data_IF_901228129484
#
_entry.id   IF_901228129484
#
_cell.length_a   1.000
_cell.length_b   1.000
_cell.length_c   1.000
_cell.angle_alpha   90.00
_cell.angle_beta   90.00
_cell.angle_gamma   90.00
#
_symmetry.space_group_name_H-M   'P 1'
#
loop_
_entity.id
_entity.type
_entity.pdbx_description
1 polymer ?
#
# COMPACT_ATOMS: atom_id res chain seq x y z
N UNK A 1 -15.61 -1.18 7.52
CA UNK A 1 -14.36 -1.84 7.44
C UNK A 1 -13.41 -1.26 8.50
N UNK A 2 -12.96 -2.17 9.01
CA UNK A 2 -12.40 -2.43 10.76
C UNK A 2 -11.10 -2.70 10.07
N UNK A 3 -9.68 -2.12 9.64
CA UNK A 3 -8.39 -2.50 9.24
C UNK A 3 -7.39 -1.96 10.75
N UNK A 4 -6.33 -2.50 10.95
CA UNK A 4 -5.71 -2.28 11.81
C UNK A 4 -4.37 -3.24 11.33
N UNK A 5 -3.29 -2.17 11.95
CA UNK A 5 -1.76 -2.08 11.35
C UNK A 5 -1.25 -2.77 12.58
N UNK A 6 0.04 -3.34 12.47
CA UNK A 6 1.20 -3.64 13.16
C UNK A 6 2.84 -3.11 12.51
N UNK A 7 3.33 -2.10 13.02
CA UNK A 7 4.65 -1.68 11.83
C UNK A 7 5.40 -2.71 12.77
N UNK A 8 6.25 -3.44 11.26
CA UNK A 8 7.33 -4.61 11.43
C UNK A 8 8.25 -3.92 12.21
N UNK A 9 9.28 -4.52 13.38
CA UNK A 9 10.58 -3.80 13.84
C UNK A 9 11.94 -3.92 13.12
N UNK A 10 11.82 -4.43 11.94
CA UNK A 10 12.89 -3.92 11.06
C UNK A 10 12.11 -2.82 9.95
N UNK A 11 11.30 -2.24 10.16
CA UNK A 11 10.26 -1.30 9.52
C UNK A 11 10.68 -1.47 7.99
N UNK A 12 10.80 -2.79 7.34
CA UNK A 12 10.32 -3.10 6.29
C UNK A 12 9.29 -2.89 5.42
N UNK A 13 8.10 -2.96 5.92
CA UNK A 13 6.28 -3.00 6.46
C UNK A 13 5.87 -3.42 7.30
N UNK A 14 5.06 -3.38 7.07
CA UNK A 14 3.56 -3.55 8.49
C UNK A 14 2.76 -4.97 8.04
N UNK A 15 2.03 -5.08 9.00
CA UNK A 15 0.94 -6.51 8.91
C UNK A 15 -0.36 -5.18 8.83
N UNK A 16 -1.20 -6.14 8.04
CA UNK A 16 -2.77 -5.95 7.90
C UNK A 16 -3.44 -6.27 8.09
N UNK A 17 -4.57 -6.26 9.20
CA UNK A 17 -5.48 -7.15 9.93
C UNK A 17 -6.61 -6.60 9.90
N UNK A 18 -8.03 -7.70 9.66
CA UNK A 18 -9.13 -7.34 9.66
C UNK A 18 -10.27 -8.80 9.45
N UNK A 19 -11.45 -8.67 9.64
CA UNK A 19 -12.17 -9.39 9.85
C UNK A 19 -12.11 -9.87 8.78
N UNK A 20 -13.27 -10.97 8.19
CA UNK A 20 -13.89 -11.27 6.85
C UNK A 20 -14.30 -10.78 6.46
N UNK A 21 -15.36 -9.91 6.51
CA UNK A 21 -16.06 -8.82 5.66
C UNK A 21 -15.15 -7.50 5.19
N UNK A 22 -14.48 -7.27 6.47
CA UNK A 22 -13.18 -5.86 5.81
C UNK A 22 -12.19 -6.30 4.97
N UNK A 23 -11.80 -7.49 4.95
CA UNK A 23 -11.26 -8.13 3.97
C UNK A 23 -11.40 -8.73 2.56
N UNK A 24 -12.97 -9.23 2.69
CA UNK A 24 -13.40 -9.61 1.71
C UNK A 24 -14.03 -7.67 0.61
N UNK A 25 -13.80 -6.91 1.41
CA UNK A 25 -14.77 -5.58 1.04
C UNK A 25 -13.45 -4.93 0.30
N UNK A 26 -12.13 -4.89 0.91
CA UNK A 26 -10.71 -4.67 0.51
C UNK A 26 -10.68 -5.35 -0.76
N UNK A 27 -10.41 -6.68 -0.63
CA UNK A 27 -9.99 -7.75 -1.97
C UNK A 27 -10.99 -6.56 -3.16
N UNK A 28 -12.36 -6.91 -3.38
CA UNK A 28 -13.45 -6.26 -4.07
C UNK A 28 -12.93 -4.80 -4.33
N UNK A 29 -12.51 -3.64 -4.05
CA UNK A 29 -12.18 -2.57 -4.04
C UNK A 29 -10.77 -2.55 -4.70
N UNK A 30 -9.90 -3.64 -4.44
CA UNK A 30 -8.53 -3.42 -5.25
C UNK A 30 -8.76 -3.80 -6.91
N UNK A 31 -9.74 -5.22 -6.55
CA UNK A 31 -10.14 -5.91 -8.12
C UNK A 31 -10.89 -4.58 -9.09
N UNK A 32 -12.01 -4.28 -8.15
CA UNK A 32 -12.58 -3.25 -9.38
C UNK A 32 -11.42 -2.41 -9.61
N UNK A 33 -10.91 -1.37 -9.17
CA UNK A 33 -9.83 -0.79 -9.68
C UNK A 33 -8.77 -1.30 -10.84
N UNK A 34 -8.68 -2.34 -10.76
CA UNK A 34 -7.73 -3.13 -12.22
C UNK A 34 -8.83 -3.36 -13.26
N UNK A 35 -9.94 -3.41 -12.95
CA UNK A 35 -11.36 -3.19 -14.07
C UNK A 35 -11.33 -1.67 -14.93
N UNK A 36 -11.20 -0.62 -14.03
CA UNK A 36 -11.68 0.40 -14.25
C UNK A 36 -11.25 1.72 -15.60
N UNK A 37 -9.72 1.11 -15.66
CA UNK A 37 -9.18 1.99 -16.49
C UNK A 37 -7.75 1.14 -17.02
N UNK A 38 -7.48 1.46 -18.39
CA UNK A 38 -6.10 1.62 -19.03
C UNK A 38 -5.02 1.76 -18.15
N UNK A 39 -4.65 2.36 -17.50
CA UNK A 39 -3.48 2.78 -16.66
C UNK A 39 -3.22 1.42 -15.55
N UNK A 40 -4.11 0.62 -15.29
CA UNK A 40 -4.20 -0.15 -14.51
C UNK A 40 -4.24 -1.48 -14.96
N UNK A 41 -3.26 -2.58 -14.66
CA UNK A 41 -3.45 -3.76 -15.58
C UNK A 41 -4.21 -4.89 -14.25
N UNK A 42 -4.96 -5.27 -15.08
CA UNK A 42 -6.28 -6.10 -14.45
C UNK A 42 -5.56 -7.53 -13.87
N UNK A 43 -4.12 -7.79 -14.29
CA UNK A 43 -3.46 -9.06 -14.21
C UNK A 43 -1.93 -8.86 -13.77
N UNK A 44 -2.00 -7.40 -13.08
CA UNK A 44 -0.59 -6.37 -12.94
C UNK A 44 -0.61 -6.35 -11.23
N UNK A 45 0.35 -5.60 -10.41
CA UNK A 45 0.65 -5.53 -9.17
C UNK A 45 -0.41 -5.35 -8.37
N UNK A 46 -1.39 -4.91 -8.61
CA UNK A 46 -2.78 -4.89 -7.60
C UNK A 46 -3.35 -5.92 -7.50
N UNK A 47 -3.15 -7.22 -8.41
CA UNK A 47 -3.71 -8.42 -8.79
C UNK A 47 -3.18 -9.57 -7.54
N UNK A 48 -2.20 -9.32 -7.58
CA UNK A 48 -0.87 -9.56 -6.17
C UNK A 48 -1.27 -9.46 -4.75
N UNK A 49 -1.73 -8.15 -4.72
CA UNK A 49 -2.71 -7.50 -3.54
C UNK A 49 -3.91 -8.30 -2.84
N UNK A 50 -4.58 -8.42 -4.30
CA UNK A 50 -6.07 -9.36 -4.24
C UNK A 50 -6.04 -10.67 -4.11
N UNK A 51 -4.90 -11.17 -4.19
CA UNK A 51 -4.40 -12.39 -3.81
C UNK A 51 -4.11 -12.76 -2.62
N UNK A 52 -3.14 -11.66 -2.18
CA UNK A 52 -2.85 -12.33 -0.57
C UNK A 52 -3.68 -11.63 0.46
N UNK A 53 -4.92 -10.96 0.04
CA UNK A 53 -6.06 -10.64 0.73
C UNK A 53 -7.21 -11.75 0.80
N UNK A 54 -7.08 -12.68 -0.44
CA UNK A 54 -7.66 -14.16 -0.06
C UNK A 54 -7.32 -14.58 0.65
N UNK A 55 -6.44 -14.75 0.68
CA UNK A 55 -5.36 -16.23 1.06
C UNK A 55 -5.55 -15.76 2.66
N UNK A 56 -5.40 -14.19 2.96
CA UNK A 56 -5.21 -13.98 4.21
C UNK A 56 -6.94 -14.14 4.77
N UNK A 57 -7.80 -13.82 4.65
CA UNK A 57 -9.29 -14.40 4.63
C UNK A 57 -9.59 -15.91 4.69
N UNK A 58 -8.83 -16.31 4.05
CA UNK A 58 -8.91 -18.06 3.62
C UNK A 58 -8.11 -18.82 5.10
N UNK A 59 -7.42 -18.20 5.60
CA UNK A 59 -6.65 -18.46 7.09
C UNK A 59 -5.21 -18.88 6.53
N UNK A 60 -4.28 -18.89 5.47
CA UNK A 60 -3.58 -19.18 4.73
C UNK A 60 -2.56 -18.68 5.42
N UNK A 61 -2.69 -17.60 6.25
CA UNK A 61 -1.42 -16.24 6.57
C UNK A 61 -1.42 -16.45 8.67
N UNK A 62 -1.67 -15.28 9.00
CA UNK A 62 -2.28 -15.00 10.76
C UNK A 62 -3.30 -15.07 11.09
N UNK A 63 -3.99 -15.52 12.02
CA UNK A 63 -5.31 -15.49 12.38
C UNK A 63 -5.22 -15.41 13.91
N UNK A 64 -6.53 -14.36 14.47
CA UNK A 64 -6.30 -14.38 15.84
C UNK A 64 -7.50 -13.38 16.18
N UNK A 65 -8.18 -13.70 17.78
CA UNK A 65 -9.21 -13.64 18.33
C UNK A 65 -9.51 -12.69 19.16
N UNK A 66 -10.04 -11.55 18.37
CA UNK A 66 -10.33 -9.82 19.42
C UNK A 66 -11.64 -10.07 19.84
N UNK A 67 -11.59 -9.35 21.07
CA UNK A 67 -13.09 -9.64 22.15
C UNK A 67 -13.56 -8.35 21.22
N UNK A 68 -14.70 -8.01 20.93
CA UNK A 68 -15.52 -6.52 20.58
C UNK A 68 -16.46 -6.07 21.42
N UNK A 69 -16.59 -5.87 22.44
CA UNK A 69 -18.13 -6.26 23.37
C UNK A 69 -17.84 -7.00 24.12
N UNK A 70 -18.93 -7.77 24.01
CA UNK A 70 -19.57 -9.12 24.06
C UNK A 70 -18.78 -10.38 23.59
N UNK A 71 -18.48 -9.98 22.03
CA UNK A 71 -18.31 -11.20 21.09
C UNK A 71 -16.88 -11.14 20.69
N UNK A 72 -16.85 -12.42 19.95
CA UNK A 72 -15.50 -12.69 19.78
C UNK A 72 -15.40 -12.69 18.53
N UNK A 73 -14.45 -11.87 18.03
CA UNK A 73 -14.29 -11.74 16.31
C UNK A 73 -12.78 -12.34 15.95
N UNK A 74 -13.24 -13.34 15.19
CA UNK A 74 -11.99 -13.90 14.13
C UNK A 74 -11.22 -12.66 13.11
N UNK A 75 -10.11 -12.19 13.52
CA UNK A 75 -9.48 -11.30 12.73
C UNK A 75 -8.18 -11.98 11.52
N UNK A 76 -7.85 -11.51 10.87
CA UNK A 76 -7.32 -12.54 9.61
C UNK A 76 -6.17 -11.32 9.31
N UNK A 77 -4.94 -11.88 9.68
CA UNK A 77 -3.73 -10.82 9.14
C UNK A 77 -2.89 -11.44 8.44
N UNK A 78 -1.40 -10.35 7.24
CA UNK A 78 -1.36 -10.50 6.33
C UNK A 78 -0.04 -9.82 6.29
N UNK A 79 1.22 -10.29 6.09
CA UNK A 79 2.48 -8.46 5.94
C UNK A 79 2.49 -8.00 4.81
N UNK A 80 2.89 -6.63 4.38
CA UNK A 80 3.46 -6.08 3.29
C UNK A 80 4.34 -5.28 3.37
N UNK A 81 5.10 -5.11 2.82
CA UNK A 81 6.08 -4.02 2.33
C UNK A 81 5.89 -3.04 1.95
N UNK A 82 6.58 -1.68 2.13
CA UNK A 82 5.99 -0.51 2.26
C UNK A 82 5.93 0.30 0.82
N UNK A 83 7.04 -0.39 0.11
CA UNK A 83 7.25 0.31 -1.42
C UNK A 83 6.11 -0.66 -2.36
N UNK A 84 5.88 -1.88 -2.33
CA UNK A 84 4.88 -2.56 -2.88
C UNK A 84 3.74 -2.02 -2.65
N UNK A 85 3.09 -1.67 -1.42
CA UNK A 85 1.30 -1.31 -0.71
C UNK A 85 1.69 -0.14 -1.19
N UNK A 86 2.15 1.06 -1.35
CA UNK A 86 2.38 2.40 -1.40
C UNK A 86 1.61 2.82 -3.04
N UNK A 87 2.95 1.69 -3.86
CA UNK A 87 2.55 1.67 -5.40
C UNK A 87 1.07 1.11 -5.43
N UNK A 88 0.96 -0.13 -4.71
CA UNK A 88 -0.51 -0.68 -5.23
C UNK A 88 -1.50 0.29 -4.72
N UNK A 89 -1.69 1.19 -3.51
CA UNK A 89 -2.68 1.99 -3.28
C UNK A 89 -3.03 3.29 -4.00
N UNK A 90 -1.82 3.64 -4.76
CA UNK A 90 -1.36 4.61 -5.66
C UNK A 90 -2.43 4.15 -7.32
N UNK A 91 -1.60 3.11 -7.42
CA UNK A 91 -2.70 2.18 -8.52
C UNK A 91 -4.17 1.85 -8.46
N UNK A 92 -4.43 1.49 -7.17
CA UNK A 92 -6.03 1.47 -6.76
C UNK A 92 -6.64 2.77 -6.63
N UNK A 93 -6.49 3.90 -6.75
CA UNK A 93 -6.83 4.92 -6.81
C UNK A 93 -6.69 5.70 -7.99
N UNK A 94 -5.87 5.49 -8.72
CA UNK A 94 -5.68 5.68 -10.52
C UNK A 94 -6.75 4.92 -11.08
N UNK A 95 -6.83 3.54 -10.87
CA UNK A 95 -7.92 2.83 -11.37
C UNK A 95 -9.70 3.56 -11.20
N UNK A 96 -9.70 4.00 -9.62
CA UNK A 96 -10.35 5.11 -9.99
C UNK A 96 -10.97 6.35 -10.31
N UNK A 97 -9.78 7.19 -11.11
CA UNK A 97 -9.90 7.95 -11.45
C UNK A 97 -10.49 8.68 -12.58
N UNK A 98 -11.32 7.60 -13.43
CA UNK A 98 -11.91 7.95 -14.55
C UNK A 98 -13.20 7.61 -14.75
N UNK A 99 -13.70 6.79 -13.56
CA UNK A 99 -14.75 6.10 -13.08
C UNK A 99 -15.84 6.68 -12.08
N UNK A 100 -17.03 7.48 -12.82
CA UNK A 100 -17.50 7.16 -11.67
C UNK A 100 -17.97 6.61 -10.01
N UNK A 101 -17.11 6.67 -8.90
CA UNK A 101 -17.59 5.47 -8.21
C UNK A 101 -19.47 5.69 -7.63
N UNK A 102 -19.74 4.49 -6.93
CA UNK A 102 -21.06 4.50 -6.48
C UNK A 102 -20.17 5.41 -5.01
N UNK A 103 -21.12 4.86 -4.16
CA UNK A 103 -21.41 5.80 -2.55
C UNK A 103 -20.64 5.05 -1.78
N UNK A 104 -20.77 3.88 -2.03
CA UNK A 104 -19.57 2.56 -1.26
C UNK A 104 -18.64 2.39 -2.00
N UNK A 105 -18.32 1.78 -3.28
CA UNK A 105 -17.02 2.31 -3.23
C UNK A 105 -15.97 3.32 -3.00
N UNK A 106 -16.60 5.07 -3.07
CA UNK A 106 -16.10 5.73 -2.57
C UNK A 106 -15.55 6.20 -1.03
N UNK A 107 -16.41 5.37 -0.28
CA UNK A 107 -17.03 5.32 1.14
C UNK A 107 -15.66 4.11 1.83
N UNK A 108 -15.15 3.07 0.63
CA UNK A 108 -13.79 2.01 0.83
C UNK A 108 -12.68 2.71 0.11
N UNK A 109 -12.75 3.76 -0.79
CA UNK A 109 -11.49 4.07 -1.35
C UNK A 109 -10.59 5.24 -0.16
N UNK A 110 -11.84 6.00 0.67
CA UNK A 110 -11.61 7.01 1.30
C UNK A 110 -11.29 6.36 2.65
N UNK A 111 -11.81 4.99 3.06
CA UNK A 111 -11.38 4.78 4.22
C UNK A 111 -10.05 3.91 4.29
N UNK A 112 -9.56 3.29 2.61
CA UNK A 112 -8.17 2.75 2.53
C UNK A 112 -7.20 4.06 2.38
N UNK A 113 -7.17 5.33 2.07
CA UNK A 113 -6.48 6.36 2.37
C UNK A 113 -6.10 6.83 3.40
N UNK A 114 -7.15 6.55 4.44
CA UNK A 114 -7.09 7.26 6.02
C UNK A 114 -6.13 6.34 6.67
N UNK A 115 -6.73 4.37 6.00
CA UNK A 115 -5.60 3.55 6.88
C UNK A 115 -4.45 3.53 6.71
N UNK A 116 -4.19 4.22 5.17
CA UNK A 116 -2.75 3.99 4.78
C UNK A 116 -2.19 5.28 5.81
N UNK A 117 -2.57 6.81 5.29
CA UNK A 117 -2.29 7.94 6.03
C UNK A 117 -1.86 7.36 8.18
N UNK A 118 -2.94 6.94 8.51
CA UNK A 118 -2.96 6.44 9.95
C UNK A 118 -1.84 5.89 10.02
N UNK A 119 -1.12 4.49 9.25
CA UNK A 119 -0.30 3.89 9.33
C UNK A 119 1.27 4.16 9.30
N UNK A 120 1.19 5.62 7.90
CA UNK A 120 2.66 5.55 7.30
C UNK A 120 3.02 6.50 8.95
N UNK A 121 1.66 7.45 8.98
CA UNK A 121 2.34 8.69 10.35
C UNK A 121 2.38 7.70 11.47
N UNK A 122 2.27 6.88 11.70
CA UNK A 122 2.46 5.47 13.04
C UNK A 122 4.06 5.29 13.05
N UNK A 123 4.41 4.93 11.47
CA UNK A 123 5.59 4.65 11.23
C UNK A 123 7.19 5.85 11.17
N UNK A 124 6.30 6.69 10.43
CA UNK A 124 7.03 8.08 9.73
C UNK A 124 6.64 9.12 10.02
N UNK A 125 6.30 9.40 11.18
CA UNK A 125 5.68 10.50 11.92
C UNK A 125 6.10 11.96 11.28
N UNK A 126 7.84 11.67 11.37
CA UNK A 126 8.72 13.05 11.02
C UNK A 126 8.36 13.41 9.05
N UNK A 127 8.77 12.45 8.52
CA UNK A 127 8.58 12.55 6.95
C UNK A 127 7.18 12.42 6.42
N UNK A 128 6.26 12.18 7.36
CA UNK A 128 4.52 11.47 6.80
C UNK A 128 3.81 12.83 5.97
N UNK A 129 4.70 13.95 6.04
CA UNK A 129 4.00 15.25 5.33
C UNK A 129 4.30 14.83 3.84
N UNK A 130 5.62 15.07 3.80
CA UNK A 130 6.56 15.01 2.37
C UNK A 130 6.09 12.98 2.09
N UNK A 131 5.93 11.91 2.51
CA UNK A 131 5.96 10.63 1.92
C UNK A 131 4.23 10.89 1.08
N UNK A 132 3.00 11.28 2.01
CA UNK A 132 1.86 11.39 1.14
C UNK A 132 1.84 12.72 -0.05
N UNK A 133 2.61 13.65 0.10
CA UNK A 133 2.85 14.58 -0.84
C UNK A 133 3.86 13.73 -2.34
N UNK A 134 5.05 13.25 -2.18
CA UNK A 134 5.17 12.11 -3.23
C UNK A 134 4.12 11.07 -4.10
N UNK A 135 3.49 10.46 -2.23
CA UNK A 135 2.16 9.34 -3.30
C UNK A 135 1.42 10.44 -3.96
N UNK A 136 1.13 11.53 -3.52
CA UNK A 136 -0.14 12.33 -4.56
C UNK A 136 0.26 12.70 -5.92
N UNK A 137 1.90 12.59 -6.16
CA UNK A 137 2.16 13.26 -7.50
C UNK A 137 2.44 11.74 -8.30
N UNK A 138 2.36 10.35 -7.64
CA UNK A 138 2.53 9.55 -8.89
C UNK A 138 0.55 9.20 -9.24
N UNK A 139 -0.54 10.04 -8.93
CA UNK A 139 -1.41 9.67 -9.49
C UNK A 139 -1.66 9.65 -11.09
N UNK A 140 -2.04 9.29 -11.49
CA UNK A 140 -2.21 8.45 -12.90
C UNK A 140 -0.95 8.33 -13.83
N UNK A 141 -0.36 7.93 -12.91
CA UNK A 141 1.10 7.82 -13.74
C UNK A 141 0.99 5.60 -13.89
N UNK A 142 0.93 5.53 -15.61
CA UNK A 142 0.75 4.05 -15.64
C UNK A 142 1.78 3.15 -15.54
N UNK A 143 0.73 1.94 -15.00
CA UNK A 143 1.11 1.14 -14.11
C UNK A 143 2.65 0.27 -14.71
N UNK A 144 2.52 0.15 -16.01
CA UNK A 144 4.24 -0.01 -16.69
C UNK A 144 5.36 0.50 -15.86
N UNK A 145 5.21 2.16 -16.08
CA UNK A 145 6.08 2.95 -15.65
C UNK A 145 6.49 2.70 -14.69
N UNK A 146 5.55 2.48 -13.31
CA UNK A 146 5.76 2.02 -11.77
C UNK A 146 6.49 1.15 -11.52
N UNK A 147 6.12 -0.30 -12.37
CA UNK A 147 6.67 -1.17 -12.08
C UNK A 147 7.64 -1.81 -12.73
N UNK A 148 8.60 -1.34 -14.25
CA UNK A 148 9.40 -0.46 -14.75
C UNK A 148 10.73 -0.67 -13.85
N UNK A 149 10.43 0.15 -12.38
CA UNK A 149 11.51 0.58 -11.57
C UNK A 149 11.18 0.31 -10.26
N UNK A 150 10.73 -0.46 -9.54
CA UNK A 150 9.78 -0.93 -8.95
C UNK A 150 10.93 -2.17 -7.76
N UNK A 151 11.38 -3.30 -8.05
CA UNK A 151 12.32 -4.10 -7.76
C UNK A 151 13.58 -3.95 -7.45
N UNK A 152 14.02 -2.45 -8.50
CA UNK A 152 14.92 -2.26 -7.62
C UNK A 152 14.90 -0.92 -6.83
N UNK A 153 14.15 -0.24 -6.24
CA UNK A 153 13.52 0.74 -5.26
C UNK A 153 13.13 -0.27 -3.78
N UNK A 154 12.65 -1.47 -4.29
CA UNK A 154 12.27 -2.48 -3.06
C UNK A 154 13.76 -3.09 -2.75
N UNK A 155 14.79 -3.70 -3.68
CA UNK A 155 15.68 -4.10 -3.21
C UNK A 155 16.82 -3.12 -2.58
N UNK A 156 16.66 -1.84 -2.94
CA UNK A 156 17.72 -0.86 -2.27
C UNK A 156 17.10 -0.33 -1.06
N UNK A 157 15.32 -1.04 -0.81
CA UNK A 157 15.03 -0.23 0.84
C UNK A 157 15.48 -1.46 2.16
N UNK A 158 15.24 -2.61 0.74
CA UNK A 158 15.41 -3.80 2.23
C UNK A 158 16.86 -3.79 2.08
N UNK A 159 17.67 -3.38 1.44
CA UNK A 159 19.54 -3.45 2.05
C UNK A 159 19.67 -2.02 2.99
N UNK A 160 18.87 -1.31 3.18
CA UNK A 160 18.96 -0.10 4.23
C UNK A 160 18.98 -0.56 5.92
N UNK A 161 19.11 0.07 6.64
CA UNK A 161 18.93 -0.09 8.48
C UNK A 161 17.94 0.55 8.57
N UNK A 162 17.37 -0.36 9.87
CA UNK A 162 16.07 0.11 10.27
C UNK A 162 16.06 1.73 10.34
N UNK A 163 16.82 2.47 10.39
CA UNK A 163 17.41 4.38 10.88
C UNK A 163 17.14 5.01 9.31
N UNK A 164 18.05 4.42 8.15
CA UNK A 164 17.67 4.85 7.34
C UNK A 164 16.27 4.40 6.40
N UNK A 165 15.93 3.34 6.54
CA UNK A 165 14.61 3.28 5.98
C UNK A 165 13.82 4.23 6.51
N UNK A 166 13.34 4.65 7.97
CA UNK A 166 13.04 6.08 8.40
C UNK A 166 13.10 7.33 7.69
N UNK A 167 14.47 7.45 6.97
CA UNK A 167 14.57 8.70 6.87
C UNK A 167 14.60 9.23 5.15
N UNK A 168 14.44 7.18 4.69
CA UNK A 168 14.42 7.38 3.17
C UNK A 168 13.11 6.99 1.69
N UNK A 169 12.25 6.85 3.05
CA UNK A 169 11.02 6.31 1.85
C UNK A 169 10.46 7.23 1.96
N UNK A 170 10.35 8.24 1.67
CA UNK A 170 10.02 9.80 1.28
C UNK A 170 10.82 9.63 -0.09
N UNK A 171 12.44 9.69 0.01
CA UNK A 171 12.44 10.13 -1.18
C UNK A 171 12.81 8.85 -2.47
N UNK A 172 12.37 7.51 -2.11
CA UNK A 172 12.10 6.23 -2.91
C UNK A 172 10.60 6.53 -3.64
N UNK A 173 9.80 7.08 -2.80
CA UNK A 173 8.73 6.97 -3.20
C UNK A 173 8.53 7.98 -4.42
N UNK A 174 9.12 9.58 -4.25
CA UNK A 174 9.25 10.23 -5.24
C UNK A 174 9.71 10.05 -6.43
N UNK A 175 11.07 9.13 -6.43
CA UNK A 175 11.96 8.54 -7.32
C UNK A 175 11.37 7.72 -8.11
N UNK A 176 9.63 7.30 -7.84
CA UNK A 176 9.13 6.36 -8.96
C UNK A 176 8.20 7.42 -9.85
N UNK A 177 8.35 9.14 -9.69
CA UNK A 177 8.22 9.82 -10.80
C UNK A 177 8.89 10.48 -12.04
N UNK A 178 9.01 10.28 -13.40
CA UNK A 178 9.66 10.37 -14.26
C UNK A 178 10.55 11.67 -14.18
N UNK A 179 10.37 12.99 -13.50
CA UNK A 179 10.81 14.24 -13.49
C UNK A 179 12.04 13.61 -11.96
N UNK A 180 11.81 13.22 -11.01
CA UNK A 180 12.30 12.91 -10.02
C UNK A 180 12.99 11.95 -9.62
N UNK A 181 13.49 10.76 -11.06
CA UNK A 181 14.19 9.83 -10.89
C UNK A 181 15.58 9.53 -10.71
N UNK A 182 16.43 10.98 -10.71
CA UNK A 182 17.67 11.38 -10.62
C UNK A 182 17.70 11.44 -9.40
N UNK A 183 16.36 11.23 -8.21
CA UNK A 183 16.69 11.41 -6.57
C UNK A 183 17.27 9.28 -6.35
N UNK A 184 16.78 8.89 -7.02
CA UNK A 184 17.50 7.97 -6.57
C UNK A 184 19.06 7.33 -7.02
N UNK A 185 19.48 8.37 -8.14
CA UNK A 185 20.74 8.05 -8.54
C UNK A 185 21.68 8.74 -7.44
N UNK A 186 21.11 10.14 -6.82
CA UNK A 186 21.76 10.56 -5.25
C UNK A 186 21.61 9.71 -4.55
N UNK A 187 20.70 9.05 -4.11
CA UNK A 187 20.71 7.72 -2.97
C UNK A 187 21.60 6.71 -3.01
N UNK A 188 21.92 6.61 -4.39
CA UNK A 188 22.90 5.23 -4.47
C UNK A 188 24.31 5.37 -5.13
N UNK A 189 24.32 6.78 -6.32
CA UNK A 189 25.60 7.00 -6.10
C UNK A 189 26.58 8.01 -4.79
N UNK A 190 25.71 8.07 -3.48
CA UNK A 190 26.55 8.48 -2.62
C UNK A 190 27.59 7.78 -1.61
N UNK A 191 28.25 7.38 -2.34
CA UNK A 191 29.61 7.19 -1.90
C UNK A 191 30.70 7.98 -1.69
#
# INVERSE_FOLDING_TARGET
MMLQHRILESNLGFEIWGDFGTLYDLRKLVLDAGESNSLVDYEGITTGLAYTIRKAYEGSFKQDTIRVGDDMITQYGFQVEWIPFLIQVILVRTGFSVRALNKLQRSQLLYLEHFVEITINTAFSIEFAEIIFRMEQLLGISEDKLASILDSRVEYFSGLSVQKRREQLAILIGSFHPSYQHLFSKLVGGV
#
